data_IF_257546159528
#
_entry.id   IF_257546159528
#
_cell.length_a   1.000
_cell.length_b   1.000
_cell.length_c   1.000
_cell.angle_alpha   90.00
_cell.angle_beta   90.00
_cell.angle_gamma   90.00
#
_symmetry.space_group_name_H-M   'P 1'
#
loop_
_entity.id
_entity.type
_entity.pdbx_description
1 polymer ?
#
# COMPACT_ATOMS: atom_id res chain seq x y z
N UNK A 1 -14.33 0.78 12.92
CA UNK A 1 -13.03 1.00 12.93
C UNK A 1 -12.59 2.63 12.96
N UNK A 2 -13.41 3.56 12.53
CA UNK A 2 -13.49 5.16 12.99
C UNK A 2 -14.03 5.22 14.48
N UNK A 3 -14.29 4.99 15.19
CA UNK A 3 -15.07 4.83 16.94
C UNK A 3 -13.96 4.19 17.75
N UNK A 4 -13.37 3.18 17.03
CA UNK A 4 -12.69 2.41 17.92
C UNK A 4 -11.24 2.37 17.69
N UNK A 5 -10.63 2.94 16.79
CA UNK A 5 -9.06 2.89 16.52
C UNK A 5 -8.96 4.32 16.32
N UNK A 6 -9.20 4.99 15.31
CA UNK A 6 -9.40 6.55 15.12
C UNK A 6 -9.72 7.60 15.91
N UNK A 7 -10.52 7.61 16.92
CA UNK A 7 -11.23 8.51 17.25
C UNK A 7 -10.22 8.51 18.94
N UNK A 8 -10.35 7.23 19.03
CA UNK A 8 -9.29 6.77 20.50
C UNK A 8 -7.30 7.77 20.52
N UNK A 9 -7.21 7.31 18.85
CA UNK A 9 -5.74 7.97 18.80
C UNK A 9 -6.13 9.28 18.55
N UNK A 10 -6.95 9.80 18.08
CA UNK A 10 -6.88 11.67 17.98
C UNK A 10 -7.17 12.07 19.70
N UNK A 11 -8.29 11.60 20.53
CA UNK A 11 -8.55 11.41 21.75
C UNK A 11 -7.09 11.53 22.42
N UNK A 12 -6.23 11.11 22.08
CA UNK A 12 -4.72 11.22 22.80
C UNK A 12 -3.90 11.72 22.48
N UNK A 13 -4.03 12.96 21.16
CA UNK A 13 -3.25 13.87 20.64
C UNK A 13 -2.90 13.49 19.69
N UNK A 14 -2.68 12.36 18.96
CA UNK A 14 -2.16 11.68 17.66
C UNK A 14 -2.24 12.72 16.42
N UNK A 15 -2.06 13.03 15.97
CA UNK A 15 -2.54 14.15 14.65
C UNK A 15 -1.58 13.86 13.50
N UNK A 16 -0.86 12.99 13.31
CA UNK A 16 -0.42 11.97 12.11
C UNK A 16 -1.24 10.47 11.94
N UNK A 17 -1.69 10.20 11.19
CA UNK A 17 -2.08 9.09 10.97
C UNK A 17 -1.69 8.47 9.96
N UNK A 18 -0.94 7.13 10.12
CA UNK A 18 -0.45 6.14 9.26
C UNK A 18 -1.12 4.69 8.70
N UNK A 19 -2.31 4.89 8.09
CA UNK A 19 -2.64 3.35 7.65
C UNK A 19 -1.86 2.17 7.73
N UNK A 20 -2.24 1.23 8.15
CA UNK A 20 -1.56 -0.21 7.80
C UNK A 20 -2.14 -0.54 6.52
N UNK A 21 -1.20 -1.01 5.18
CA UNK A 21 -1.53 -1.89 3.82
C UNK A 21 -2.76 -2.27 3.80
N UNK A 22 -3.96 -1.09 3.45
CA UNK A 22 -5.43 -1.55 3.07
C UNK A 22 -5.61 -2.43 1.36
N UNK A 23 -5.28 -3.91 1.27
CA UNK A 23 -5.69 -4.24 0.29
C UNK A 23 -6.13 -5.26 -0.20
N UNK A 24 -6.70 -5.48 -1.23
CA UNK A 24 -7.15 -6.94 -1.86
C UNK A 24 -6.47 -7.56 -2.29
N UNK A 25 -5.74 -9.14 -2.17
CA UNK A 25 -6.12 -9.76 -3.42
C UNK A 25 -6.82 -10.17 -4.51
N UNK A 26 -6.29 -9.99 -5.78
CA UNK A 26 -6.98 -10.12 -7.03
C UNK A 26 -8.17 -11.48 -6.87
N UNK A 27 -7.54 -12.59 -6.37
CA UNK A 27 -8.16 -13.73 -6.19
C UNK A 27 -8.87 -13.69 -4.76
N UNK A 28 -9.04 -12.64 -4.22
CA UNK A 28 -10.04 -12.94 -2.78
C UNK A 28 -12.02 -12.46 -3.59
N UNK A 29 -12.35 -11.95 -3.14
CA UNK A 29 -14.10 -11.73 -2.76
C UNK A 29 -14.81 -12.94 -3.07
N UNK A 30 -14.47 -14.02 -2.09
CA UNK A 30 -15.66 -15.17 -1.61
C UNK A 30 -16.04 -14.86 -0.20
N UNK A 31 -15.88 -13.70 -0.10
CA UNK A 31 -16.57 -13.77 1.92
C UNK A 31 -18.20 -13.73 1.16
N UNK A 32 -18.78 -13.86 2.53
CA UNK A 32 -20.14 -13.51 2.62
C UNK A 32 -20.96 -12.01 2.26
N UNK A 33 -19.64 -11.33 3.07
CA UNK A 33 -19.88 -9.66 3.26
C UNK A 33 -19.23 -8.98 1.83
N UNK A 34 -18.54 -9.81 0.93
CA UNK A 34 -18.16 -9.19 -0.75
C UNK A 34 -19.15 -9.46 -0.88
N UNK A 35 -19.95 -10.32 -1.33
CA UNK A 35 -21.36 -11.20 -1.81
C UNK A 35 -22.44 -10.27 -1.72
N UNK A 36 -22.86 -9.55 -0.48
CA UNK A 36 -23.61 -8.83 0.04
C UNK A 36 -23.30 -7.09 -0.41
N UNK A 37 -21.75 -7.04 -0.51
CA UNK A 37 -21.37 -5.90 -0.99
C UNK A 37 -21.06 -5.87 -2.44
N UNK A 38 -21.56 -6.85 -2.97
CA UNK A 38 -21.59 -7.03 -4.61
C UNK A 38 -22.82 -6.54 -4.71
N UNK A 39 -24.18 -7.10 -4.24
CA UNK A 39 -25.71 -7.09 -4.64
C UNK A 39 -26.02 -5.42 -4.03
N UNK A 40 -25.43 -5.17 -3.01
CA UNK A 40 -25.86 -3.54 -3.02
C UNK A 40 -24.67 -2.63 -4.23
N UNK A 41 -23.91 -2.62 -4.64
CA UNK A 41 -22.74 -2.12 -5.44
C UNK A 41 -23.98 -2.14 -7.23
N UNK A 42 -23.70 -3.68 -7.20
CA UNK A 42 -24.08 -3.71 -9.08
C UNK A 42 -25.95 -4.19 -8.77
N UNK A 43 -26.35 -4.29 -7.92
CA UNK A 43 -27.79 -4.81 -8.10
C UNK A 43 -28.00 -6.05 -8.53
N UNK A 44 -27.02 -7.07 -8.56
CA UNK A 44 -27.69 -8.48 -8.77
C UNK A 44 -26.74 -9.25 -8.24
N UNK A 45 -27.04 -10.91 -8.28
CA UNK A 45 -26.36 -11.72 -7.00
C UNK A 45 -24.68 -11.80 -8.21
N UNK A 46 -23.87 -11.86 -6.77
CA UNK A 46 -22.67 -12.10 -7.01
C UNK A 46 -22.37 -13.96 -7.82
N UNK A 47 -21.57 -13.30 -8.89
CA UNK A 47 -21.07 -14.56 -9.42
C UNK A 47 -19.70 -14.70 -9.60
N UNK A 48 -19.08 -15.81 -9.96
CA UNK A 48 -17.77 -16.59 -9.82
C UNK A 48 -16.86 -15.72 -10.39
N UNK A 49 -15.86 -14.81 -9.81
CA UNK A 49 -14.85 -14.00 -10.53
C UNK A 49 -14.36 -14.82 -11.83
N UNK A 50 -14.03 -16.59 -11.36
CA UNK A 50 -13.10 -16.61 -12.82
C UNK A 50 -13.87 -17.26 -13.67
N UNK A 51 -15.68 -17.29 -13.94
CA UNK A 51 -16.38 -17.55 -14.69
C UNK A 51 -16.25 -16.93 -16.30
N UNK A 52 -15.62 -15.76 -16.08
CA UNK A 52 -15.27 -15.11 -17.23
C UNK A 52 -14.99 -14.04 -17.08
N UNK A 53 -14.16 -12.98 -17.92
CA UNK A 53 -13.10 -11.71 -18.38
C UNK A 53 -13.87 -10.84 -17.29
N UNK A 54 -14.97 -10.59 -17.54
CA UNK A 54 -16.02 -9.38 -17.19
C UNK A 54 -16.03 -9.97 -15.60
N UNK A 55 -16.29 -11.01 -15.08
CA UNK A 55 -16.49 -11.45 -13.78
C UNK A 55 -15.66 -10.94 -13.20
N UNK A 56 -14.29 -11.38 -13.47
CA UNK A 56 -12.91 -10.78 -13.33
C UNK A 56 -12.58 -9.17 -13.22
N UNK A 57 -13.24 -8.60 -13.94
CA UNK A 57 -13.27 -6.78 -14.07
C UNK A 57 -14.18 -6.61 -13.02
N UNK A 58 -15.47 -6.89 -12.94
CA UNK A 58 -16.68 -6.44 -11.86
C UNK A 58 -15.89 -6.64 -10.41
N UNK A 59 -15.37 -7.87 -10.60
CA UNK A 59 -14.60 -8.42 -9.23
C UNK A 59 -14.10 -7.41 -8.54
N UNK A 60 -12.94 -7.10 -9.21
CA UNK A 60 -11.84 -6.01 -9.16
C UNK A 60 -12.34 -4.96 -9.05
N UNK A 61 -13.44 -4.12 -9.79
CA UNK A 61 -14.17 -2.88 -10.32
C UNK A 61 -14.34 -2.49 -8.69
N UNK A 62 -15.43 -4.17 -7.99
CA UNK A 62 -15.89 -3.33 -6.37
C UNK A 62 -14.75 -3.54 -5.54
N UNK A 63 -13.75 -4.57 -5.35
CA UNK A 63 -12.86 -4.11 -4.59
C UNK A 63 -11.89 -2.84 -4.57
N UNK A 64 -11.73 -2.57 -5.80
CA UNK A 64 -11.28 -0.96 -5.91
C UNK A 64 -11.98 0.03 -5.52
N UNK A 65 -13.15 -0.13 -5.46
CA UNK A 65 -14.60 0.68 -5.41
C UNK A 65 -14.33 1.00 -3.30
N UNK A 66 -14.51 -0.12 -2.90
CA UNK A 66 -14.51 -0.79 -1.24
C UNK A 66 -13.44 -0.16 -0.65
N UNK A 67 -11.78 -0.44 -1.44
CA UNK A 67 -11.09 0.11 -0.38
C UNK A 67 -10.99 1.59 -0.88
N UNK A 68 -11.34 2.05 -2.00
CA UNK A 68 -11.64 3.61 -2.20
C UNK A 68 -12.04 4.42 -0.87
N UNK A 69 -13.75 3.53 -0.94
CA UNK A 69 -14.38 4.32 0.05
C UNK A 69 -14.58 3.99 1.65
N UNK A 70 -13.51 3.03 1.86
CA UNK A 70 -12.84 2.57 3.33
C UNK A 70 -11.85 3.74 3.43
N UNK A 71 -11.09 4.29 2.77
CA UNK A 71 -10.17 5.37 2.85
C UNK A 71 -10.59 6.88 2.88
N UNK A 72 -11.87 6.90 2.13
CA UNK A 72 -12.31 8.43 1.90
C UNK A 72 -13.59 8.19 4.14
N UNK A 73 -13.76 7.28 3.53
CA UNK A 73 -14.80 7.12 5.16
C UNK A 73 -13.98 7.29 6.63
N UNK A 74 -12.42 6.80 6.35
CA UNK A 74 -12.21 6.57 7.26
C UNK A 74 -10.87 8.48 7.58
N UNK A 75 -10.35 9.02 6.90
CA UNK A 75 -9.87 9.95 6.81
C UNK A 75 -10.82 11.18 7.15
N UNK A 76 -11.97 10.84 6.03
CA UNK A 76 -13.22 12.16 6.20
C UNK A 76 -13.08 12.32 7.55
N UNK A 77 -13.36 11.23 8.23
CA UNK A 77 -13.65 11.09 9.86
C UNK A 77 -12.40 11.64 10.67
N UNK A 78 -11.53 10.95 10.37
CA UNK A 78 -10.30 11.76 11.19
C UNK A 78 -9.90 12.81 10.98
N UNK A 79 -9.95 13.58 9.82
CA UNK A 79 -9.92 15.05 9.83
C UNK A 79 -11.16 16.28 10.97
N UNK A 80 -12.84 15.50 10.59
CA UNK A 80 -13.50 16.08 11.07
C UNK A 80 -13.00 16.03 12.80
N UNK A 81 -13.26 14.81 12.79
CA UNK A 81 -13.25 14.56 14.49
C UNK A 81 -12.07 15.32 15.25
N UNK A 82 -10.87 15.14 14.46
CA UNK A 82 -9.68 16.36 14.40
C UNK A 82 -9.79 17.67 14.81
N UNK A 83 -10.94 18.42 13.74
CA UNK A 83 -11.39 19.59 14.10
C UNK A 83 -12.04 19.79 14.79
N UNK A 84 -12.68 19.05 15.04
CA UNK A 84 -13.78 18.79 17.01
C UNK A 84 -13.28 19.20 18.06
N UNK A 85 -11.85 18.56 17.78
CA UNK A 85 -10.75 19.12 19.10
C UNK A 85 -9.92 19.93 18.95
N UNK A 86 -9.42 20.90 18.07
CA UNK A 86 -9.20 21.81 17.65
C UNK A 86 -7.55 21.28 17.27
N UNK A 87 -7.57 20.32 16.63
CA UNK A 87 -6.37 19.32 16.28
C UNK A 87 -6.37 19.30 14.56
N UNK A 88 -5.37 19.18 14.13
CA UNK A 88 -5.40 19.34 12.67
C UNK A 88 -4.56 17.86 12.25
N UNK A 89 -5.23 16.96 11.61
CA UNK A 89 -5.30 15.99 11.77
C UNK A 89 -4.59 15.16 9.75
N UNK A 90 -3.52 14.85 9.70
CA UNK A 90 -2.71 14.03 8.79
C UNK A 90 -2.87 13.03 8.37
N UNK A 91 -3.06 12.58 7.14
CA UNK A 91 -3.31 11.18 7.36
C UNK A 91 -2.95 10.90 5.56
N UNK A 92 -2.18 9.65 5.67
CA UNK A 92 -1.41 8.70 4.94
C UNK A 92 -1.20 7.60 4.54
N UNK A 93 -1.40 7.38 3.04
CA UNK A 93 -1.34 5.97 2.53
C UNK A 93 -0.13 5.33 2.19
N UNK A 94 -0.45 3.92 3.08
CA UNK A 94 1.20 3.35 2.59
C UNK A 94 0.21 2.77 1.12
N UNK A 95 0.84 2.29 0.31
CA UNK A 95 0.98 1.43 -1.17
C UNK A 95 2.19 1.21 -2.08
N UNK A 96 1.85 -0.25 -2.46
CA UNK A 96 2.81 -0.17 -3.52
C UNK A 96 2.65 0.50 -4.64
N UNK A 97 3.90 0.41 -5.79
CA UNK A 97 3.83 1.12 -7.36
C UNK A 97 3.02 -0.05 -8.31
N UNK A 98 2.17 0.37 -8.89
CA UNK A 98 1.47 -0.16 -9.68
C UNK A 98 2.00 -1.12 -10.34
N UNK A 99 3.74 -0.91 -10.73
CA UNK A 99 4.52 -2.03 -11.31
C UNK A 99 4.45 -3.30 -10.43
N UNK A 100 4.10 -3.27 -8.99
CA UNK A 100 4.32 -4.41 -7.94
C UNK A 100 2.75 -5.22 -7.73
N UNK A 101 1.82 -4.09 -7.71
CA UNK A 101 0.40 -4.35 -8.28
C UNK A 101 0.17 -5.33 -9.36
N UNK A 102 0.54 -4.98 -10.15
CA UNK A 102 0.34 -5.93 -11.57
C UNK A 102 1.27 -7.09 -11.49
N UNK A 103 2.59 -7.23 -10.37
CA UNK A 103 3.35 -8.43 -10.01
C UNK A 103 2.38 -9.29 -9.60
N UNK A 104 2.32 -8.69 -8.32
CA UNK A 104 1.51 -9.19 -6.74
C UNK A 104 -0.03 -9.81 -7.19
N UNK A 105 -0.82 -9.11 -8.38
CA UNK A 105 -2.10 -9.03 -8.41
C UNK A 105 -2.37 -8.34 -7.50
N UNK A 106 -2.05 -7.10 -6.96
CA UNK A 106 -3.33 -6.39 -6.38
C UNK A 106 -3.89 -5.69 -6.39
N UNK A 107 -5.49 -5.23 -5.70
CA UNK A 107 -6.56 -4.24 -6.35
C UNK A 107 -6.39 -3.41 -5.49
N UNK A 108 -5.64 -2.05 -5.89
CA UNK A 108 -6.12 -1.16 -5.32
C UNK A 108 -6.09 0.49 -5.63
N UNK A 109 -7.31 1.27 -5.00
CA UNK A 109 -7.64 2.29 -5.79
C UNK A 109 -6.25 3.54 -6.18
N UNK A 110 -4.99 2.99 -6.88
CA UNK A 110 -4.22 3.98 -6.38
C UNK A 110 -4.07 5.45 -7.48
N UNK A 111 -4.74 5.21 -8.66
CA UNK A 111 -5.19 6.07 -9.88
C UNK A 111 -6.24 6.96 -9.43
N UNK A 112 -7.10 6.71 -8.45
CA UNK A 112 -8.07 7.69 -7.62
C UNK A 112 -7.69 8.19 -6.19
N UNK A 113 -6.50 7.66 -5.70
CA UNK A 113 -6.24 8.29 -4.74
C UNK A 113 -6.04 9.73 -4.84
N UNK A 114 -5.82 10.45 -6.11
CA UNK A 114 -5.34 11.91 -6.44
C UNK A 114 -6.63 12.40 -5.91
N UNK A 115 -7.98 11.73 -6.47
CA UNK A 115 -9.27 12.25 -6.15
C UNK A 115 -9.40 12.34 -4.29
N UNK A 116 -9.37 12.19 -3.62
CA UNK A 116 -9.28 11.85 -2.36
C UNK A 116 -8.60 13.42 -1.35
N UNK A 117 -9.29 14.51 -1.72
CA UNK A 117 -8.67 15.45 -0.64
C UNK A 117 -8.84 15.13 0.73
N UNK A 118 -9.12 14.26 1.48
CA UNK A 118 -8.86 13.87 2.78
C UNK A 118 -7.28 13.26 2.99
N UNK A 119 -6.45 13.13 1.69
CA UNK A 119 -5.16 12.39 1.99
C UNK A 119 -3.91 13.53 1.71
N UNK A 120 -3.75 13.47 2.97
CA UNK A 120 -2.14 14.60 2.75
C UNK A 120 -1.12 14.04 2.41
N UNK A 121 -0.62 12.59 2.35
CA UNK A 121 0.68 11.74 1.65
C UNK A 121 0.11 10.56 1.61
N UNK A 122 1.58 9.76 1.07
CA UNK A 122 1.85 8.59 0.74
C UNK A 122 3.14 8.00 1.31
N UNK A 123 2.76 6.90 1.94
CA UNK A 123 3.79 6.40 1.70
C UNK A 123 4.48 4.85 0.42
N UNK A 124 5.50 5.22 0.05
CA UNK A 124 5.85 4.17 -1.27
C UNK A 124 6.17 2.62 -0.04
N UNK A 125 5.65 1.82 -0.53
CA UNK A 125 5.61 0.85 0.42
C UNK A 125 6.57 -0.27 -1.02
N UNK A 126 7.82 0.30 -1.05
CA UNK A 126 9.18 -0.22 -1.71
C UNK A 126 10.22 -0.87 -0.92
N UNK A 127 10.21 -2.19 -1.31
CA UNK A 127 11.35 -2.52 -0.43
C UNK A 127 11.80 -3.46 -0.99
N UNK A 128 12.58 -4.23 -0.38
CA UNK A 128 13.50 -5.70 -0.97
C UNK A 128 12.22 -7.02 -1.43
N UNK A 129 11.57 -7.32 -0.84
CA UNK A 129 10.65 -7.83 -1.16
C UNK A 129 9.82 -7.37 -2.31
N UNK A 130 9.38 -6.44 -2.65
CA UNK A 130 8.17 -5.83 -3.78
C UNK A 130 9.39 -5.87 -5.19
N UNK A 131 10.74 -4.82 -4.93
CA UNK A 131 11.72 -4.76 -6.04
C UNK A 131 11.83 -6.25 -6.34
N UNK A 132 12.33 -7.57 -5.71
CA UNK A 132 12.61 -8.59 -6.05
C UNK A 132 12.40 -9.36 -7.10
N UNK A 133 10.91 -9.04 -7.26
CA UNK A 133 9.94 -9.79 -8.31
C UNK A 133 10.24 -9.59 -9.57
N UNK A 134 10.47 -10.87 -10.46
CA UNK A 134 10.96 -11.34 -11.81
C UNK A 134 10.20 -10.62 -12.31
N UNK A 135 10.98 -9.66 -13.52
CA UNK A 135 10.33 -8.88 -14.52
C UNK A 135 10.43 -9.62 -15.60
N UNK A 136 9.96 -9.12 -16.88
CA UNK A 136 10.61 -9.73 -18.07
C UNK A 136 11.05 -8.33 -18.56
N UNK A 137 12.69 -8.30 -19.20
CA UNK A 137 13.03 -7.28 -20.23
C UNK A 137 13.62 -8.08 -21.19
N UNK A 138 13.16 -7.30 -22.08
CA UNK A 138 13.94 -8.37 -23.39
C UNK A 138 13.05 -9.91 -23.53
N UNK A 139 12.17 -9.97 -23.15
CA UNK A 139 11.62 -11.51 -23.46
C UNK A 139 12.21 -12.64 -21.87
N UNK A 140 13.19 -11.94 -21.19
CA UNK A 140 13.70 -12.71 -20.39
C UNK A 140 13.26 -12.65 -18.74
N UNK A 141 12.35 -12.73 -18.01
CA UNK A 141 11.95 -13.18 -17.10
C UNK A 141 13.43 -13.28 -15.78
N UNK A 142 13.63 -11.75 -14.82
CA UNK A 142 14.80 -12.40 -13.60
C UNK A 142 14.44 -11.18 -12.91
N UNK A 143 15.19 -11.46 -11.76
CA UNK A 143 15.29 -10.40 -10.27
C UNK A 143 16.13 -9.17 -11.05
N UNK A 144 15.63 -8.56 -10.82
CA UNK A 144 16.48 -6.93 -11.11
C UNK A 144 16.36 -5.96 -9.93
N UNK A 145 16.52 -6.11 -8.80
CA UNK A 145 16.01 -5.47 -7.81
C UNK A 145 16.08 -4.07 -7.86
N UNK A 146 17.32 -3.47 -8.40
CA UNK A 146 17.84 -2.22 -8.40
C UNK A 146 17.07 -1.04 -9.48
N UNK A 147 17.10 -1.83 -10.37
CA UNK A 147 16.26 -1.27 -11.99
C UNK A 147 14.19 -1.11 -11.37
N UNK A 148 14.06 -2.29 -10.95
CA UNK A 148 13.08 -2.29 -10.19
C UNK A 148 12.47 -1.13 -9.38
N UNK A 149 13.08 -1.32 -8.07
CA UNK A 149 12.62 -0.43 -6.91
C UNK A 149 13.29 1.41 -7.68
N UNK A 150 14.08 1.23 -8.90
CA UNK A 150 14.21 2.64 -9.16
C UNK A 150 12.98 2.73 -10.29
N UNK A 151 12.08 2.08 -10.67
CA UNK A 151 10.71 2.10 -11.95
C UNK A 151 9.87 2.43 -10.54
N UNK A 152 9.87 1.77 -9.47
CA UNK A 152 8.60 2.02 -8.55
C UNK A 152 8.12 3.23 -7.93
N UNK A 153 9.52 3.91 -7.13
CA UNK A 153 9.66 4.70 -6.38
C UNK A 153 9.62 5.49 -7.56
N UNK A 154 9.80 5.81 -8.87
CA UNK A 154 9.66 6.79 -10.15
C UNK A 154 8.14 6.81 -10.68
N UNK A 155 7.61 5.24 -10.46
CA UNK A 155 5.63 5.55 -10.61
C UNK A 155 5.19 6.53 -9.54
N UNK A 156 5.50 6.13 -8.30
CA UNK A 156 4.84 6.19 -6.52
C UNK A 156 5.57 8.25 -6.68
N UNK A 157 6.27 8.51 -7.32
CA UNK A 157 6.52 10.16 -7.13
C UNK A 157 6.02 10.77 -8.00
N UNK A 158 5.75 10.02 -9.27
CA UNK A 158 5.44 10.64 -10.79
C UNK A 158 3.73 10.67 -10.56
N UNK A 159 3.48 9.70 -9.85
CA UNK A 159 2.01 9.61 -9.58
C UNK A 159 1.51 11.15 -8.47
N UNK A 160 2.15 11.33 -7.99
CA UNK A 160 1.88 12.39 -6.59
C UNK A 160 2.64 13.55 -6.77
N UNK A 161 3.25 13.86 -7.16
CA UNK A 161 3.95 15.33 -7.76
C UNK A 161 2.96 16.06 -8.09
N UNK A 162 1.69 15.81 -9.15
CA UNK A 162 1.01 17.03 -9.73
C UNK A 162 0.41 17.55 -8.51
N UNK A 163 -0.16 16.87 -7.12
CA UNK A 163 -0.88 17.28 -6.13
C UNK A 163 -0.02 17.66 -4.90
N UNK A 164 1.15 17.92 -5.29
CA UNK A 164 1.89 18.13 -4.35
C UNK A 164 2.04 17.62 -2.51
N UNK A 165 1.38 16.34 -2.61
CA UNK A 165 0.94 15.28 -1.62
C UNK A 165 2.45 15.18 -1.19
N UNK A 166 2.64 14.75 0.28
CA UNK A 166 3.80 14.46 1.11
C UNK A 166 4.23 13.15 0.22
N UNK A 167 5.29 12.52 0.09
CA UNK A 167 5.98 11.32 -0.57
C UNK A 167 6.64 10.70 0.99
N UNK A 168 6.72 9.63 1.19
CA UNK A 168 7.89 8.64 2.16
C UNK A 168 8.13 7.50 1.38
N UNK A 169 9.29 7.36 1.45
CA UNK A 169 9.92 6.20 0.86
C UNK A 169 10.36 5.02 2.12
N UNK A 170 9.53 4.03 1.81
CA UNK A 170 9.53 3.16 2.89
C UNK A 170 10.75 2.48 2.61
N UNK A 171 11.92 2.99 3.90
CA UNK A 171 13.04 2.06 3.81
C UNK A 171 13.36 0.94 4.46
N UNK A 172 13.07 0.06 4.15
CA UNK A 172 13.20 -1.30 4.70
C UNK A 172 13.84 -2.28 4.30
N UNK A 173 14.81 -2.91 5.22
CA UNK A 173 16.54 -3.65 5.11
C UNK A 173 15.55 -5.44 4.57
N UNK A 174 14.75 -5.69 5.21
CA UNK A 174 14.35 -7.18 5.50
C UNK A 174 12.79 -7.54 4.71
N UNK A 175 12.63 -8.47 3.99
CA UNK A 175 11.64 -8.92 3.54
C UNK A 175 10.71 -10.05 4.38
N UNK A 176 9.75 -10.23 3.57
CA UNK A 176 8.75 -11.69 4.89
C UNK A 176 9.66 -12.49 4.48
N UNK A 177 10.03 -13.08 3.10
CA UNK A 177 11.11 -14.44 3.01
C UNK A 177 12.02 -14.51 3.87
N UNK A 178 12.24 -15.77 4.84
CA UNK A 178 13.73 -15.98 5.15
C UNK A 178 14.80 -15.81 4.18
N UNK A 179 15.70 -15.26 4.59
CA UNK A 179 16.97 -14.89 3.62
C UNK A 179 18.08 -14.90 4.81
N UNK A 180 19.69 -15.01 4.36
CA UNK A 180 20.62 -14.75 4.91
C UNK A 180 20.82 -13.38 5.02
N UNK A 181 21.99 -12.64 5.94
CA UNK A 181 21.80 -11.30 5.94
C UNK A 181 22.77 -11.09 4.61
N UNK A 182 23.72 -11.13 4.30
CA UNK A 182 24.41 -10.89 3.06
C UNK A 182 23.25 -10.66 2.03
N UNK A 183 22.40 -11.29 1.93
CA UNK A 183 21.60 -11.50 0.42
C UNK A 183 20.36 -10.23 1.12
N UNK A 184 19.74 -10.18 2.29
CA UNK A 184 19.21 -8.69 2.95
C UNK A 184 20.06 -7.35 2.92
N UNK A 185 21.16 -7.48 2.79
CA UNK A 185 22.30 -6.46 2.48
C UNK A 185 22.43 -5.81 1.08
N UNK A 186 22.85 -7.23 0.45
CA UNK A 186 23.00 -6.95 -1.05
C UNK A 186 21.43 -5.90 -1.48
N UNK A 187 20.46 -6.56 -1.14
CA UNK A 187 18.89 -6.26 -1.66
C UNK A 187 19.02 -4.56 -1.45
N UNK A 188 18.80 -4.60 0.38
CA UNK A 188 18.82 -3.49 0.72
C UNK A 188 20.04 -2.07 0.13
N UNK A 189 21.08 -1.95 0.03
CA UNK A 189 21.96 -1.81 -0.97
C UNK A 189 21.41 -1.07 -1.89
N UNK A 190 20.88 -2.26 -2.92
CA UNK A 190 20.42 -1.97 -3.55
C UNK A 190 18.46 -1.10 -4.32
N UNK A 191 18.02 -1.03 -3.38
CA UNK A 191 16.70 -0.73 -3.13
C UNK A 191 17.37 0.89 -2.25
N UNK A 192 17.72 1.21 -1.22
CA UNK A 192 18.17 2.20 -0.95
C UNK A 192 19.25 3.09 -2.29
N UNK A 193 20.03 2.49 -2.68
CA UNK A 193 20.75 3.38 -4.09
C UNK A 193 19.55 3.57 -5.11
N UNK A 194 18.45 2.88 -5.26
CA UNK A 194 17.60 3.10 -6.31
C UNK A 194 16.36 4.65 -5.52
N UNK A 195 16.77 4.50 -4.28
CA UNK A 195 15.76 5.57 -3.38
C UNK A 195 16.27 7.05 -3.63
N UNK A 196 17.78 6.79 -3.49
CA UNK A 196 18.58 8.23 -3.88
C UNK A 196 18.88 8.74 -5.48
N UNK A 197 18.71 8.38 -6.24
CA UNK A 197 18.14 8.99 -7.35
C UNK A 197 17.37 9.50 -7.69
N UNK A 198 15.89 9.69 -6.57
CA UNK A 198 15.17 10.95 -6.34
C UNK A 198 15.36 12.01 -5.23
N UNK A 199 16.20 12.67 -5.91
CA UNK A 199 16.55 13.67 -4.63
C UNK A 199 15.23 15.01 -3.92
N UNK A 200 14.32 14.98 -5.46
CA UNK A 200 12.80 15.24 -4.53
C UNK A 200 11.95 14.69 -3.43
N UNK A 201 12.79 13.81 -2.93
CA UNK A 201 12.36 13.38 -1.64
C UNK A 201 13.17 13.03 -0.82
N UNK A 202 12.75 13.86 0.04
CA UNK A 202 13.49 13.88 1.28
C UNK A 202 13.19 12.72 2.66
N UNK A 203 11.90 12.38 2.50
CA UNK A 203 11.25 11.84 3.54
C UNK A 203 11.25 10.24 3.45
N UNK A 204 11.70 9.65 4.91
CA UNK A 204 12.32 8.12 4.89
C UNK A 204 11.06 7.19 5.91
N UNK A 205 10.35 6.53 5.85
CA UNK A 205 9.74 5.93 6.72
C UNK A 205 10.37 4.45 6.57
N UNK A 206 11.65 4.40 8.42
CA UNK A 206 12.46 3.41 8.95
C UNK A 206 11.73 2.52 9.55
N UNK A 207 11.27 1.34 9.39
CA UNK A 207 11.02 0.02 9.94
C UNK A 207 11.78 -0.11 11.45
N UNK A 208 11.31 0.53 12.24
CA UNK A 208 11.89 -0.76 13.71
C UNK A 208 11.61 -2.28 13.88
N UNK A 209 12.55 -2.61 13.51
CA UNK A 209 12.54 -4.61 13.18
C UNK A 209 12.70 -4.78 14.78
N UNK A 210 11.91 -5.41 15.29
CA UNK A 210 11.60 -5.89 16.64
C UNK A 210 12.58 -7.31 16.66
N UNK A 211 13.09 -7.15 18.38
CA UNK A 211 13.65 -8.47 19.11
C UNK A 211 13.58 -9.78 17.40
N UNK A 212 12.08 -10.26 17.62
CA UNK A 212 11.64 -11.16 17.09
C UNK A 212 12.35 -11.60 15.77
N UNK A 213 12.56 -10.37 15.06
CA UNK A 213 12.78 -10.36 13.68
C UNK A 213 14.79 -10.86 13.73
N UNK A 214 15.60 -10.35 14.53
CA UNK A 214 16.73 -11.20 14.69
C UNK A 214 17.13 -11.95 15.65
N UNK A 215 16.32 -12.18 16.71
CA UNK A 215 16.58 -13.18 17.41
C UNK A 215 15.44 -14.88 17.33
N UNK A 216 14.72 -14.75 16.37
CA UNK A 216 14.03 -15.89 15.74
C UNK A 216 13.66 -16.70 16.80
N UNK A 217 13.08 -15.98 17.89
CA UNK A 217 12.83 -16.38 19.25
C UNK A 217 11.12 -16.98 18.95
N UNK A 218 10.16 -16.69 17.82
CA UNK A 218 9.21 -17.03 17.99
C UNK A 218 8.92 -17.60 16.65
N UNK A 219 8.17 -19.03 16.76
CA UNK A 219 7.29 -19.79 15.72
C UNK A 219 6.91 -18.92 14.76
N UNK A 220 6.90 -19.43 13.55
CA UNK A 220 5.96 -18.97 12.35
C UNK A 220 5.19 -19.43 11.90
N UNK A 221 3.68 -19.17 12.18
CA UNK A 221 2.53 -19.89 12.26
C UNK A 221 1.74 -20.20 11.28
#
# INVERSE_FOLDING_TARGET
>A
MKEKQIKRVIDSGITDIYLEEPEFWMRGGYSNAFKEEWMNYYGTPWQDQQGSPDMTYLSNKLKYWLYYRALDEIFSYAKEYGKSKGLEVKCYVPTHSLINYTSWQIVSPEASLASLDCVDGYIAQVWTGTSREPNYFKGVRKERVFENAFLEYGCMKSMTAPLGRKMYFLTDSIEDRAKDWTDYKINYQATFAAQLMYSDVDTYEVMPWPDRIYQGLYDIA
#
